data_IF_805600524006
#
_entry.id   IF_805600524006
#
_cell.length_a   1.000
_cell.length_b   1.000
_cell.length_c   1.000
_cell.angle_alpha   90.00
_cell.angle_beta   90.00
_cell.angle_gamma   90.00
#
_symmetry.space_group_name_H-M   'P 1'
#
loop_
_entity.id
_entity.type
_entity.pdbx_description
1 polymer ?
#
# COMPACT_ATOMS: atom_id res chain seq x y z
N UNK A 1 -24.99 19.68 -1.15
CA UNK A 1 -23.79 19.95 -0.68
C UNK A 1 -23.06 18.98 -0.51
N UNK A 2 -21.68 18.70 -0.42
CA UNK A 2 -20.30 17.89 -0.32
C UNK A 2 -20.33 18.20 0.95
N UNK A 3 -20.29 17.64 1.88
CA UNK A 3 -20.37 17.62 3.40
C UNK A 3 -18.49 17.83 3.45
N UNK A 4 -17.87 18.27 4.09
CA UNK A 4 -16.30 18.58 4.50
C UNK A 4 -15.56 17.04 5.18
N UNK A 5 -14.55 16.97 5.25
CA UNK A 5 -14.54 16.25 5.73
C UNK A 5 -14.55 15.27 7.22
N UNK A 6 -14.80 16.71 8.28
CA UNK A 6 -15.17 16.26 9.11
C UNK A 6 -16.69 16.43 9.54
N UNK A 7 -17.62 16.77 8.41
CA UNK A 7 -19.00 16.02 8.55
C UNK A 7 -19.46 14.99 8.07
N UNK A 8 -18.11 14.15 7.35
CA UNK A 8 -18.01 13.24 6.73
C UNK A 8 -17.93 12.16 7.81
N UNK A 9 -16.86 12.58 8.56
CA UNK A 9 -16.15 11.33 9.95
C UNK A 9 -17.66 11.53 11.11
N UNK A 10 -18.40 12.71 11.48
CA UNK A 10 -19.68 12.35 12.13
C UNK A 10 -20.19 11.35 11.02
N UNK A 11 -20.76 11.32 9.92
CA UNK A 11 -21.85 10.51 9.41
C UNK A 11 -21.34 8.77 9.62
N UNK A 12 -19.78 8.60 9.87
CA UNK A 12 -19.57 7.34 9.87
C UNK A 12 -19.03 6.93 11.39
N UNK A 13 -19.37 8.26 12.51
CA UNK A 13 -19.35 7.56 13.99
C UNK A 13 -21.03 7.55 14.30
N UNK A 14 -21.51 8.33 13.58
CA UNK A 14 -23.16 7.71 13.62
C UNK A 14 -23.83 6.70 13.09
N UNK A 15 -22.65 5.93 12.51
CA UNK A 15 -23.49 5.25 11.38
C UNK A 15 -24.56 5.27 10.21
N UNK A 16 -24.15 6.83 10.05
CA UNK A 16 -25.46 6.97 8.73
C UNK A 16 -24.26 7.46 7.38
N UNK A 17 -23.26 6.65 7.55
CA UNK A 17 -22.36 6.30 6.62
C UNK A 17 -21.74 5.05 6.86
N UNK A 18 -21.39 4.23 5.58
CA UNK A 18 -20.66 2.97 5.84
C UNK A 18 -19.47 2.50 4.82
N UNK A 19 -18.50 2.00 5.85
CA UNK A 19 -17.32 1.50 4.61
C UNK A 19 -17.73 -0.13 4.29
N UNK A 20 -17.27 -0.04 2.97
CA UNK A 20 -18.05 -1.67 2.65
C UNK A 20 -16.56 -2.28 2.17
N UNK A 21 -15.92 -3.11 2.54
CA UNK A 21 -14.75 -3.61 2.35
C UNK A 21 -14.46 -4.66 1.31
N UNK A 22 -14.07 -5.08 -0.19
CA UNK A 22 -13.70 -6.54 -0.52
C UNK A 22 -12.34 -6.71 -0.39
N UNK A 23 -11.79 -7.78 0.60
CA UNK A 23 -10.40 -8.14 0.60
C UNK A 23 -10.06 -9.44 -0.58
N UNK A 24 -8.77 -9.31 -1.27
CA UNK A 24 -8.66 -10.47 -2.08
C UNK A 24 -7.58 -10.87 -2.06
N UNK A 25 -7.09 -11.92 -1.16
CA UNK A 25 -5.78 -12.64 -1.49
C UNK A 25 -5.22 -14.02 -2.06
N UNK A 26 -4.72 -14.28 -2.59
CA UNK A 26 -4.92 -15.94 -3.54
C UNK A 26 -3.32 -16.16 -3.83
N UNK A 27 -3.26 -17.25 -3.24
CA UNK A 27 -1.85 -17.73 -3.36
C UNK A 27 -1.87 -18.66 -4.10
N UNK A 28 -3.25 -19.96 -4.55
CA UNK A 28 -2.92 -20.78 -4.76
C UNK A 28 -3.71 -21.12 -6.13
N UNK A 29 -3.00 -21.35 -6.89
CA UNK A 29 -4.22 -21.80 -8.23
C UNK A 29 -3.80 -22.92 -9.13
N UNK A 30 -5.32 -23.01 -9.69
CA UNK A 30 -5.30 -24.87 -10.27
C UNK A 30 -4.68 -24.66 -11.83
N UNK A 31 -4.35 -23.82 -12.22
CA UNK A 31 -3.72 -24.05 -13.48
C UNK A 31 -2.21 -23.60 -12.97
N UNK A 32 -1.57 -24.63 -13.76
CA UNK A 32 0.00 -24.87 -13.18
C UNK A 32 0.90 -24.17 -14.20
N UNK A 33 0.49 -22.82 -14.60
CA UNK A 33 0.88 -22.00 -15.58
C UNK A 33 1.25 -20.38 -14.46
N UNK A 34 0.56 -20.67 -13.46
CA UNK A 34 0.13 -19.16 -12.47
C UNK A 34 1.78 -20.51 -11.31
N UNK A 35 2.37 -19.86 -10.84
CA UNK A 35 3.14 -20.53 -9.30
C UNK A 35 2.34 -19.96 -8.43
N UNK A 36 2.27 -20.89 -7.44
CA UNK A 36 1.99 -20.23 -6.31
C UNK A 36 2.62 -19.03 -5.27
N UNK A 37 1.85 -18.30 -4.80
CA UNK A 37 2.37 -17.51 -4.21
C UNK A 37 2.63 -17.79 -2.82
N UNK A 38 2.95 -17.49 -1.62
CA UNK A 38 2.77 -17.69 0.04
C UNK A 38 2.71 -16.50 0.96
N UNK A 39 2.17 -15.06 0.26
CA UNK A 39 1.79 -13.75 1.31
C UNK A 39 0.78 -13.33 0.81
N UNK A 40 0.28 -13.64 -0.10
CA UNK A 40 -1.05 -12.88 -0.89
C UNK A 40 -2.41 -13.29 0.00
N UNK A 41 -2.23 -14.38 0.79
CA UNK A 41 -3.36 -14.65 1.50
C UNK A 41 -3.09 -14.03 2.92
N UNK A 42 -1.73 -14.11 3.50
CA UNK A 42 -1.10 -14.08 4.90
C UNK A 42 -1.14 -12.09 4.95
N UNK A 43 -0.94 -11.60 3.80
CA UNK A 43 -0.86 -10.36 3.67
C UNK A 43 -2.29 -9.57 3.64
N UNK A 44 -3.18 -10.01 2.92
CA UNK A 44 -4.61 -9.80 3.09
C UNK A 44 -5.55 -10.12 4.45
N UNK A 45 -4.90 -11.41 4.92
CA UNK A 45 -5.35 -11.48 6.91
C UNK A 45 -4.69 -10.28 7.40
N UNK A 46 -3.77 -9.84 7.26
CA UNK A 46 -2.94 -8.80 8.18
C UNK A 46 -3.83 -7.30 7.88
N UNK A 47 -3.88 -7.34 6.59
CA UNK A 47 -4.96 -6.06 6.27
C UNK A 47 -6.27 -5.82 6.96
N UNK A 48 -7.19 -7.07 6.50
CA UNK A 48 -8.28 -7.06 7.55
C UNK A 48 -8.31 -7.06 8.95
N UNK A 49 -7.29 -7.62 9.37
CA UNK A 49 -6.82 -7.20 11.11
C UNK A 49 -6.93 -5.56 11.58
N UNK A 50 -5.78 -5.01 10.45
CA UNK A 50 -5.70 -3.63 10.66
C UNK A 50 -6.72 -2.37 9.94
N UNK A 51 -7.53 -3.51 9.49
CA UNK A 51 -8.48 -2.54 9.16
C UNK A 51 -9.90 -2.67 9.86
N UNK A 52 -10.07 -3.92 10.57
CA UNK A 52 -10.95 -4.16 12.00
C UNK A 52 -10.46 -3.09 13.11
N UNK A 53 -9.11 -2.53 13.40
CA UNK A 53 -8.55 -1.98 14.30
C UNK A 53 -9.10 -0.39 13.78
N UNK A 54 -8.53 -0.39 12.81
CA UNK A 54 -8.66 0.92 12.62
C UNK A 54 -10.24 1.76 12.42
N UNK A 55 -10.90 0.75 11.72
CA UNK A 55 -12.19 1.12 11.59
C UNK A 55 -13.36 1.00 13.25
N UNK A 56 -12.69 0.80 13.98
CA UNK A 56 -13.46 -0.19 15.59
C UNK A 56 -14.20 1.34 16.14
N UNK A 57 -13.64 2.32 15.46
CA UNK A 57 -14.81 3.55 16.57
C UNK A 57 -16.33 3.82 15.81
N UNK A 58 -15.83 3.24 14.01
CA UNK A 58 -17.08 3.91 13.26
C UNK A 58 -18.15 2.81 13.83
N UNK A 59 -19.61 3.04 13.55
CA UNK A 59 -20.96 2.48 13.72
C UNK A 59 -21.26 1.32 12.48
N UNK A 60 -20.60 1.36 11.82
CA UNK A 60 -21.05 1.02 10.35
C UNK A 60 -19.09 0.62 9.50
N UNK A 61 -18.91 -0.80 9.64
CA UNK A 61 -17.90 -1.26 8.76
C UNK A 61 -18.25 -2.71 8.55
N UNK A 62 -18.16 -2.98 7.38
CA UNK A 62 -18.27 -4.27 7.13
C UNK A 62 -17.18 -4.82 5.47
N UNK A 63 -16.73 -6.06 6.21
CA UNK A 63 -15.34 -7.17 5.50
C UNK A 63 -15.85 -8.02 5.09
N UNK A 64 -15.72 -8.05 3.60
CA UNK A 64 -16.08 -9.49 2.96
C UNK A 64 -14.16 -9.66 2.22
N UNK A 65 -13.80 -10.91 2.97
CA UNK A 65 -12.88 -11.59 2.98
C UNK A 65 -13.03 -12.91 1.89
N UNK A 66 -12.25 -13.12 0.78
CA UNK A 66 -11.87 -13.61 -0.05
C UNK A 66 -10.62 -14.55 0.07
N UNK A 67 -10.34 -15.54 0.15
CA UNK A 67 -8.94 -16.32 1.12
C UNK A 67 -9.02 -17.79 -0.12
N UNK A 68 -7.92 -17.33 -0.78
CA UNK A 68 -7.31 -18.72 -1.92
C UNK A 68 -5.86 -19.36 -1.41
N UNK A 69 -5.90 -20.40 -0.45
CA UNK A 69 -5.14 -20.54 0.02
C UNK A 69 -5.05 -22.21 -0.24
N UNK A 70 -4.01 -23.23 -0.60
CA UNK A 70 -3.87 -24.47 -0.48
C UNK A 70 -4.65 -25.10 1.03
N UNK A 71 -5.63 -26.38 0.21
CA UNK A 71 -6.46 -26.74 1.47
C UNK A 71 -7.72 -25.61 2.06
N UNK A 72 -7.87 -24.87 1.84
CA UNK A 72 -9.38 -23.99 1.45
C UNK A 72 -10.31 -24.53 0.12
N UNK A 73 -11.23 -23.93 0.49
CA UNK A 73 -12.13 -23.58 -0.96
C UNK A 73 -11.50 -22.90 -1.76
N UNK A 74 -10.92 -23.09 -2.99
CA UNK A 74 -10.88 -22.27 -4.23
C UNK A 74 -12.24 -21.05 -4.44
N UNK A 75 -10.97 -20.00 -4.33
CA UNK A 75 -11.90 -18.80 -4.71
C UNK A 75 -11.83 -19.11 -6.08
N UNK A 76 -13.36 -18.84 -6.44
CA UNK A 76 -13.46 -18.55 -7.93
C UNK A 76 -14.37 -17.02 -8.41
N UNK A 77 -14.16 -16.30 -9.77
CA UNK A 77 -14.39 -15.86 -10.28
C UNK A 77 -16.39 -14.73 -9.99
N UNK A 78 -17.02 -16.18 -9.82
CA UNK A 78 -18.42 -15.94 -9.71
C UNK A 78 -18.54 -15.91 -8.09
N UNK A 79 -17.46 -16.08 -6.99
CA UNK A 79 -17.54 -15.70 -5.07
C UNK A 79 -16.96 -14.52 -5.66
N UNK A 80 -16.40 -13.45 -6.06
CA UNK A 80 -15.92 -12.60 -6.06
C UNK A 80 -16.99 -11.68 -6.39
N UNK A 81 -17.36 -12.26 -7.94
CA UNK A 81 -19.03 -11.52 -8.73
C UNK A 81 -19.68 -11.20 -7.77
N UNK A 82 -20.26 -12.46 -6.92
CA UNK A 82 -21.57 -12.32 -5.95
C UNK A 82 -20.96 -11.53 -4.87
N UNK A 83 -19.90 -11.25 -4.08
CA UNK A 83 -19.69 -10.67 -3.12
C UNK A 83 -19.68 -8.99 -3.85
N UNK A 84 -18.94 -8.59 -4.93
CA UNK A 84 -18.83 -7.22 -5.31
C UNK A 84 -20.62 -6.86 -5.82
N UNK A 85 -21.53 -7.67 -6.18
CA UNK A 85 -22.91 -7.43 -6.74
C UNK A 85 -23.65 -7.23 -5.71
N UNK A 86 -23.46 -7.62 -4.13
CA UNK A 86 -23.97 -7.91 -3.20
C UNK A 86 -23.57 -6.23 -2.61
N UNK A 87 -22.35 -6.12 -2.88
CA UNK A 87 -22.11 -4.66 -1.83
C UNK A 87 -22.92 -3.60 -2.78
N UNK A 88 -22.23 -3.76 -4.28
CA UNK A 88 -23.00 -2.94 -4.99
C UNK A 88 -24.43 -2.10 -5.02
N UNK A 89 -25.42 -3.34 -4.61
CA UNK A 89 -26.99 -3.10 -3.96
C UNK A 89 -26.93 -2.45 -3.13
N UNK A 90 -26.10 -3.03 -2.14
CA UNK A 90 -26.06 -2.39 -0.60
C UNK A 90 -25.94 -1.11 -0.61
N UNK A 91 -24.59 -0.65 -1.55
CA UNK A 91 -23.97 0.81 -1.01
C UNK A 91 -24.73 1.70 -1.48
N UNK A 92 -24.93 3.21 -0.37
CA UNK A 92 -25.22 4.21 -0.47
C UNK A 92 -24.82 4.93 -0.67
N UNK A 93 -25.24 6.31 -0.93
CA UNK A 93 -24.58 8.06 -1.86
C UNK A 93 -23.12 8.33 -0.36
N UNK A 94 -23.31 7.94 0.48
CA UNK A 94 -22.46 8.14 1.69
C UNK A 94 -21.26 7.13 2.27
N UNK A 95 -21.70 6.07 1.34
CA UNK A 95 -20.80 5.12 1.79
C UNK A 95 -19.41 4.95 1.04
N UNK A 96 -18.28 4.18 1.56
CA UNK A 96 -17.18 4.06 1.04
C UNK A 96 -17.17 2.80 0.40
N UNK A 97 -16.83 2.33 -0.68
CA UNK A 97 -15.93 1.22 -1.26
C UNK A 97 -14.53 0.92 -1.52
N UNK A 98 -14.04 -0.06 -0.22
CA UNK A 98 -12.65 -0.37 -0.30
C UNK A 98 -12.45 -2.08 -1.10
N UNK A 99 -11.85 -2.09 -2.44
CA UNK A 99 -11.32 -2.73 -2.90
C UNK A 99 -9.95 -3.26 -2.66
N UNK A 100 -9.53 -4.30 -1.67
CA UNK A 100 -7.85 -4.99 -1.87
C UNK A 100 -7.64 -5.81 -2.61
N UNK A 101 -7.04 -6.02 -3.40
CA UNK A 101 -6.57 -7.64 -3.95
C UNK A 101 -5.33 -8.08 -4.22
N UNK A 102 -4.78 -8.74 -3.81
CA UNK A 102 -3.36 -9.29 -4.30
C UNK A 102 -2.96 -10.70 -4.53
N UNK A 103 -2.16 -11.14 -5.62
CA UNK A 103 -2.33 -12.22 -6.23
C UNK A 103 -1.70 -11.53 -7.63
N UNK A 104 -2.12 -12.54 -8.78
CA UNK A 104 -1.44 -12.54 -9.87
C UNK A 104 -1.82 -11.62 -10.62
N UNK A 105 -1.78 -10.71 -11.66
CA UNK A 105 -2.51 -10.45 -13.11
C UNK A 105 -1.85 -10.90 -14.70
N UNK A 106 -2.65 -11.30 -15.54
CA UNK A 106 -2.56 -11.90 -16.64
C UNK A 106 -3.09 -10.71 -17.69
N UNK A 107 -2.16 -10.33 -18.82
CA UNK A 107 -3.05 -10.33 -19.90
C UNK A 107 -3.91 -10.96 -20.80
N UNK A 108 -5.02 -11.03 -21.30
CA UNK A 108 -6.13 -11.94 -22.35
C UNK A 108 -5.18 -11.60 -23.77
N UNK A 109 -5.84 -12.47 -24.18
CA UNK A 109 -5.53 -12.29 -26.09
C UNK A 109 -6.54 -11.04 -26.57
N UNK A 110 -7.31 -11.08 -25.76
CA UNK A 110 -7.93 -9.17 -26.20
C UNK A 110 -7.65 -8.15 -25.53
N UNK A 111 -6.23 -8.45 -24.99
CA UNK A 111 -5.28 -7.07 -24.84
C UNK A 111 -5.90 -6.44 -23.89
N UNK A 112 -6.99 -7.25 -22.50
CA UNK A 112 -7.36 -6.90 -21.34
C UNK A 112 -6.80 -7.52 -19.72
N UNK A 113 -6.62 -6.96 -18.57
CA UNK A 113 -5.81 -6.95 -17.74
C UNK A 113 -7.16 -8.21 -16.77
N UNK A 114 -6.53 -9.38 -16.70
CA UNK A 114 -7.47 -10.13 -15.55
C UNK A 114 -6.92 -10.57 -14.66
N UNK A 115 -7.60 -9.83 -13.09
CA UNK A 115 -7.07 -10.39 -12.11
C UNK A 115 -7.23 -11.77 -11.57
N UNK A 116 -5.93 -12.93 -11.68
CA UNK A 116 -6.33 -14.52 -10.74
C UNK A 116 -6.35 -14.84 -9.96
N UNK A 117 -7.74 -15.60 -10.14
CA UNK A 117 -8.16 -16.43 -8.91
C UNK A 117 -7.91 -17.81 -8.44
N UNK A 118 -8.80 -18.62 -7.69
CA UNK A 118 -7.69 -19.93 -7.66
C UNK A 118 -8.06 -20.64 -8.57
N UNK A 119 -9.21 -20.36 -9.48
CA UNK A 119 -9.61 -21.10 -10.60
C UNK A 119 -9.17 -20.94 -11.87
N UNK A 120 -8.73 -19.73 -11.95
CA UNK A 120 -7.87 -18.80 -13.32
C UNK A 120 -7.13 -19.61 -14.17
N UNK A 121 -7.70 -20.03 -15.32
CA UNK A 121 -7.19 -20.44 -16.50
C UNK A 121 -6.35 -19.31 -17.23
N UNK A 122 -5.15 -19.72 -17.77
CA UNK A 122 -4.36 -18.48 -18.56
C UNK A 122 -4.91 -18.56 -19.78
N UNK A 123 -5.16 -19.60 -20.32
CA UNK A 123 -5.55 -19.52 -21.50
C UNK A 123 -7.09 -19.81 -22.13
N UNK A 124 -7.96 -19.14 -20.90
CA UNK A 124 -9.57 -18.96 -20.63
C UNK A 124 -9.52 -17.59 -19.63
N UNK A 125 -8.77 -16.88 -19.44
CA UNK A 125 -8.84 -15.52 -19.25
C UNK A 125 -9.96 -14.82 -19.13
N UNK A 126 -10.68 -14.46 -20.15
CA UNK A 126 -12.42 -13.97 -20.22
C UNK A 126 -13.10 -14.71 -19.48
N UNK A 127 -13.13 -15.95 -19.73
CA UNK A 127 -13.95 -16.33 -18.74
C UNK A 127 -13.97 -16.80 -16.80
N UNK A 128 -12.37 -16.86 -17.12
CA UNK A 128 -12.05 -17.48 -15.53
C UNK A 128 -11.22 -16.68 -15.06
N UNK A 129 -11.00 -15.46 -15.29
CA UNK A 129 -9.96 -14.29 -14.52
C UNK A 129 -11.19 -13.04 -14.33
N UNK A 130 -10.89 -12.68 -13.00
CA UNK A 130 -11.47 -11.20 -12.62
C UNK A 130 -11.26 -10.13 -13.82
N UNK A 131 -11.59 -9.70 -14.70
CA UNK A 131 -11.02 -8.57 -15.48
C UNK A 131 -11.57 -7.33 -15.01
N UNK A 132 -10.36 -6.50 -14.92
CA UNK A 132 -10.16 -5.05 -14.18
C UNK A 132 -10.91 -4.62 -14.71
N UNK A 133 -11.48 -4.45 -15.92
CA UNK A 133 -12.34 -3.26 -16.78
C UNK A 133 -13.79 -3.43 -16.32
N UNK A 134 -14.08 -4.70 -16.37
CA UNK A 134 -15.37 -4.92 -15.48
C UNK A 134 -15.40 -4.66 -13.90
N UNK A 135 -14.48 -5.35 -13.46
CA UNK A 135 -14.41 -4.71 -11.96
C UNK A 135 -14.59 -3.28 -11.74
N UNK A 136 -13.61 -2.42 -12.67
CA UNK A 136 -13.80 -1.12 -12.39
C UNK A 136 -15.26 -0.53 -12.88
N UNK A 137 -16.04 -1.35 -13.73
CA UNK A 137 -17.53 -0.58 -14.48
C UNK A 137 -18.25 -0.93 -13.22
N UNK A 138 -18.65 -2.13 -12.44
CA UNK A 138 -19.14 -2.27 -11.29
C UNK A 138 -19.11 -1.38 -10.04
N UNK A 139 -17.83 -0.64 -10.25
CA UNK A 139 -17.55 0.13 -8.73
C UNK A 139 -18.38 2.03 -9.69
N UNK A 140 -17.82 1.90 -10.98
CA UNK A 140 -18.88 3.35 -11.85
C UNK A 140 -20.88 3.05 -11.65
N UNK A 141 -21.11 1.77 -11.34
CA UNK A 141 -22.20 2.25 -11.24
C UNK A 141 -22.93 1.66 -9.70
N UNK A 142 -22.20 1.64 -9.35
CA UNK A 142 -22.04 1.96 -7.68
C UNK A 142 -23.16 3.47 -7.45
N UNK A 143 -23.68 3.18 -5.92
CA UNK A 143 -23.67 4.64 -5.88
C UNK A 143 -22.67 5.15 -4.50
N UNK A 144 -21.72 4.58 -4.53
CA UNK A 144 -20.66 4.91 -3.37
C UNK A 144 -20.24 6.17 -4.01
N UNK A 145 -20.10 7.22 -3.06
CA UNK A 145 -19.14 8.48 -3.65
C UNK A 145 -18.10 8.53 -3.47
N UNK A 146 -17.83 7.62 -2.27
CA UNK A 146 -15.60 7.60 -2.27
C UNK A 146 -15.33 6.19 -2.25
N UNK A 147 -14.29 5.82 -3.30
CA UNK A 147 -13.81 4.66 -3.95
C UNK A 147 -12.98 4.64 -3.52
N UNK A 148 -11.90 3.27 -2.79
CA UNK A 148 -10.81 3.07 -2.48
C UNK A 148 -10.04 1.60 -3.41
N UNK A 149 -9.28 1.68 -4.13
CA UNK A 149 -8.56 0.47 -4.72
C UNK A 149 -7.06 0.07 -4.41
N UNK A 150 -7.31 -0.82 -3.87
CA UNK A 150 -5.52 -1.10 -3.67
C UNK A 150 -5.07 -2.50 -4.19
N UNK A 151 -4.36 -2.46 -4.58
CA UNK A 151 -3.48 -3.44 -6.07
C UNK A 151 -2.21 -3.91 -5.51
N UNK A 152 -1.90 -4.86 -5.06
CA UNK A 152 -0.57 -5.72 -4.49
C UNK A 152 -0.47 -6.78 -5.54
N UNK A 153 -1.09 -6.36 -6.99
CA UNK A 153 -0.84 -7.41 -8.15
C UNK A 153 0.48 -7.59 -8.80
N UNK A 154 1.51 -7.06 -8.83
CA UNK A 154 2.97 -7.17 -9.32
C UNK A 154 3.77 -8.65 -9.24
N UNK A 155 3.15 -8.97 -8.86
CA UNK A 155 3.53 -10.74 -8.42
C UNK A 155 4.26 -11.22 -9.83
N UNK A 156 3.56 -11.27 -10.79
CA UNK A 156 3.30 -11.23 -12.42
C UNK A 156 4.25 -11.07 -13.60
N UNK A 157 6.03 -11.98 -13.29
CA UNK A 157 6.26 -11.25 -13.95
C UNK A 157 7.41 -12.50 -14.14
N UNK A 158 7.57 -13.42 -14.68
CA UNK A 158 8.25 -14.75 -14.86
C UNK A 158 7.63 -15.91 -14.91
N UNK A 159 7.05 -16.16 -16.04
CA UNK A 159 6.98 -17.34 -16.79
C UNK A 159 7.12 -17.48 -18.69
N UNK A 160 8.19 -16.98 -19.10
CA UNK A 160 8.66 -17.25 -20.17
C UNK A 160 9.37 -18.70 -20.26
N UNK A 161 7.93 -19.58 -21.13
CA UNK A 161 7.78 -21.32 -20.68
C UNK A 161 7.89 -21.54 -22.23
N UNK A 162 8.33 -21.33 -23.16
CA UNK A 162 8.61 -21.91 -24.57
C UNK A 162 7.15 -22.52 -25.64
N UNK A 163 6.10 -21.41 -25.85
CA UNK A 163 4.94 -21.57 -27.07
C UNK A 163 5.80 -20.70 -28.05
N UNK A 164 5.64 -20.77 -29.46
CA UNK A 164 6.08 -19.78 -30.39
C UNK A 164 5.07 -19.20 -31.17
N UNK A 165 5.55 -18.12 -31.23
CA UNK A 165 5.08 -16.92 -32.64
C UNK A 165 6.13 -16.47 -33.09
N UNK A 166 6.90 -17.17 -34.16
CA UNK A 166 7.62 -16.88 -34.59
C UNK A 166 7.81 -16.05 -35.63
N UNK A 167 7.53 -14.56 -35.79
CA UNK A 167 7.42 -13.94 -36.82
C UNK A 167 8.90 -13.35 -37.73
N UNK A 168 9.05 -13.43 -39.02
CA UNK A 168 10.09 -13.63 -39.82
C UNK A 168 10.94 -12.18 -40.25
N UNK A 169 12.21 -11.84 -40.22
CA UNK A 169 12.75 -10.80 -40.49
C UNK A 169 14.47 -10.92 -40.19
N UNK A 170 15.32 -11.60 -41.55
CA UNK A 170 16.60 -11.33 -41.54
C UNK A 170 17.91 -12.01 -40.85
N UNK A 171 18.73 -12.32 -42.02
CA UNK A 171 19.85 -12.82 -41.57
C UNK A 171 20.93 -13.66 -40.84
N UNK A 172 20.52 -14.78 -41.32
CA UNK A 172 21.62 -16.01 -40.94
C UNK A 172 23.31 -15.06 -40.51
N UNK A 173 24.15 -15.06 -39.66
CA UNK A 173 25.37 -15.44 -39.62
C UNK A 173 25.64 -16.94 -38.61
N UNK A 174 26.42 -17.66 -39.38
CA UNK A 174 26.59 -18.91 -38.86
C UNK A 174 28.05 -18.61 -37.98
N UNK A 175 28.27 -18.63 -36.61
CA UNK A 175 29.37 -19.07 -35.89
C UNK A 175 29.91 -20.46 -35.37
N UNK A 176 30.78 -20.94 -35.94
CA UNK A 176 31.24 -22.45 -35.22
C UNK A 176 31.11 -22.15 -33.45
N UNK A 177 32.04 -23.21 -32.95
CA UNK A 177 31.84 -23.43 -30.99
C UNK A 177 33.32 -23.59 -31.17
N UNK A 178 33.60 -22.60 -30.24
CA UNK A 178 34.82 -22.43 -29.25
C UNK A 178 35.25 -21.12 -28.77
N UNK A 179 34.45 -20.37 -28.46
CA UNK A 179 35.41 -19.71 -27.15
C UNK A 179 33.74 -19.63 -26.05
N UNK A 180 34.17 -20.24 -24.81
CA UNK A 180 33.78 -20.22 -23.34
C UNK A 180 34.35 -18.68 -23.06
N UNK A 181 33.33 -17.64 -22.67
CA UNK A 181 33.63 -16.68 -21.33
C UNK A 181 32.95 -16.96 -20.61
N UNK A 182 33.91 -17.14 -19.56
CA UNK A 182 33.69 -16.71 -18.09
C UNK A 182 32.11 -16.91 -17.34
N UNK A 183 31.89 -16.97 -16.89
CA UNK A 183 29.94 -17.20 -16.17
C UNK A 183 29.88 -16.23 -16.29
N UNK A 184 28.86 -15.75 -16.48
CA UNK A 184 27.44 -14.80 -16.69
C UNK A 184 26.69 -15.70 -15.49
N UNK A 185 26.98 -13.76 -14.48
CA UNK A 185 26.17 -14.08 -13.32
C UNK A 185 24.78 -13.38 -14.28
N UNK A 186 24.00 -14.92 -14.23
CA UNK A 186 22.70 -14.34 -14.68
C UNK A 186 22.19 -14.10 -13.65
N UNK A 187 21.44 -13.16 -13.41
CA UNK A 187 20.27 -12.40 -12.31
C UNK A 187 18.69 -13.18 -12.92
N UNK A 188 19.01 -14.00 -12.17
CA UNK A 188 17.89 -15.27 -12.58
C UNK A 188 16.54 -14.44 -12.26
N UNK A 189 16.66 -13.55 -11.75
CA UNK A 189 15.26 -12.65 -11.40
C UNK A 189 14.21 -12.66 -12.46
N UNK A 190 12.64 -13.24 -11.82
CA UNK A 190 12.15 -13.41 -12.94
C UNK A 190 11.91 -11.72 -13.95
N UNK A 191 12.02 -11.82 -15.06
CA UNK A 191 11.93 -10.68 -15.97
C UNK A 191 10.55 -10.20 -15.76
N UNK A 192 10.36 -8.59 -14.82
CA UNK A 192 9.64 -8.34 -14.84
C UNK A 192 8.70 -7.63 -16.20
N UNK A 193 7.35 -8.37 -16.16
CA UNK A 193 6.80 -7.98 -17.69
C UNK A 193 5.68 -6.58 -17.11
N UNK A 194 6.54 -5.82 -17.82
CA UNK A 194 6.12 -3.93 -17.43
C UNK A 194 4.79 -3.91 -18.26
N UNK A 195 3.95 -4.46 -18.63
CA UNK A 195 2.90 -4.13 -19.31
C UNK A 195 2.12 -4.87 -18.64
N UNK A 196 2.00 -5.48 -17.51
CA UNK A 196 0.86 -5.77 -16.07
C UNK A 196 0.84 -4.63 -15.67
N UNK A 197 1.68 -3.53 -14.70
CA UNK A 197 1.61 -2.67 -14.46
C UNK A 197 1.56 -1.37 -15.42
N UNK A 198 1.53 -0.77 -16.32
CA UNK A 198 1.21 -0.53 -17.97
C UNK A 198 -0.37 -0.58 -17.71
N UNK A 199 -0.85 -1.20 -17.48
CA UNK A 199 -2.11 -1.69 -18.20
C UNK A 199 -3.31 -1.73 -17.05
N UNK A 200 -2.82 -1.72 -16.02
CA UNK A 200 -3.15 -1.58 -14.57
C UNK A 200 -3.27 -0.14 -14.29
N UNK A 201 -2.52 0.54 -14.81
CA UNK A 201 -2.29 2.35 -14.53
C UNK A 201 -3.22 2.87 -15.71
N UNK A 202 -3.39 2.33 -17.12
CA UNK A 202 -4.15 2.62 -18.10
C UNK A 202 -5.46 2.39 -17.86
N UNK A 203 -5.88 1.47 -17.21
CA UNK A 203 -7.66 1.32 -16.79
C UNK A 203 -7.81 2.51 -15.93
N UNK A 204 -7.13 2.73 -14.89
CA UNK A 204 -7.14 3.34 -13.97
C UNK A 204 -7.10 4.59 -14.16
N UNK A 205 -6.58 5.23 -14.92
CA UNK A 205 -6.29 6.47 -15.56
C UNK A 205 -7.78 7.04 -16.58
N UNK A 206 -8.37 5.87 -17.23
CA UNK A 206 -9.92 5.88 -17.71
C UNK A 206 -10.37 6.28 -16.88
N UNK A 207 -10.78 5.35 -16.18
CA UNK A 207 -11.52 5.75 -14.72
C UNK A 207 -11.71 6.46 -14.41
N UNK A 208 -10.40 6.84 -13.22
CA UNK A 208 -10.20 8.70 -13.05
C UNK A 208 -11.16 9.56 -13.93
N UNK A 209 -10.75 9.43 -15.16
CA UNK A 209 -10.75 10.83 -15.93
C UNK A 209 -12.58 10.87 -15.95
N UNK A 210 -13.44 9.60 -16.14
CA UNK A 210 -14.86 9.14 -16.61
C UNK A 210 -15.97 9.07 -15.22
N UNK A 211 -15.44 8.42 -14.01
CA UNK A 211 -16.44 7.91 -12.45
C UNK A 211 -16.98 9.16 -12.35
N UNK A 212 -16.51 10.54 -12.24
CA UNK A 212 -17.25 11.37 -11.56
C UNK A 212 -17.48 11.49 -9.93
N UNK A 213 -16.92 10.22 -9.54
CA UNK A 213 -16.68 10.12 -8.01
C UNK A 213 -15.43 10.86 -7.42
N UNK A 214 -15.10 10.65 -5.87
CA UNK A 214 -14.30 10.71 -5.40
C UNK A 214 -13.90 9.03 -5.44
N UNK A 215 -12.29 9.49 -6.18
CA UNK A 215 -11.72 7.93 -5.90
C UNK A 215 -9.78 8.16 -5.79
N UNK A 216 -9.95 7.29 -5.29
CA UNK A 216 -7.95 6.98 -4.75
C UNK A 216 -7.88 5.40 -5.03
N UNK A 217 -6.97 4.96 -6.09
CA UNK A 217 -5.84 4.01 -6.37
C UNK A 217 -4.63 4.56 -5.53
N UNK A 218 -4.46 2.91 -5.15
CA UNK A 218 -2.45 2.55 -4.37
C UNK A 218 -2.46 1.39 -5.20
N UNK A 219 -1.38 1.39 -6.04
CA UNK A 219 -0.89 0.02 -6.47
C UNK A 219 0.76 -0.02 -5.76
N UNK A 220 1.52 -1.22 -5.56
CA UNK A 220 2.35 -1.91 -5.18
C UNK A 220 3.82 -1.14 -5.68
N UNK A 221 3.62 -0.72 -6.97
CA UNK A 221 4.61 -0.43 -7.49
C UNK A 221 4.15 0.19 -8.76
N UNK A 222 5.55 1.03 -9.39
CA UNK A 222 5.56 1.72 -10.40
C UNK A 222 5.98 0.63 -11.67
N UNK A 223 5.35 1.09 -12.97
CA UNK A 223 5.79 0.29 -14.06
C UNK A 223 7.42 0.15 -14.23
N UNK A 224 7.97 -1.01 -14.94
CA UNK A 224 8.92 -1.81 -14.55
C UNK A 224 9.80 -2.20 -13.77
N UNK A 225 9.34 -1.83 -12.30
CA UNK A 225 9.65 -2.35 -10.99
C UNK A 225 8.54 -3.49 -10.37
N UNK A 226 9.23 -4.27 -9.82
CA UNK A 226 8.71 -5.17 -8.68
C UNK A 226 7.95 -5.29 -7.38
N UNK A 227 6.94 -5.98 -6.74
CA UNK A 227 7.00 -5.79 -5.43
C UNK A 227 7.86 -6.98 -5.35
N UNK A 228 8.30 -6.73 -3.96
CA UNK A 228 9.63 -7.14 -3.22
C UNK A 228 8.83 -7.58 -1.76
N UNK A 229 8.94 -9.34 -1.45
CA UNK A 229 8.77 -9.71 -0.39
C UNK A 229 9.84 -9.92 0.42
N UNK A 230 9.94 -9.77 2.32
CA UNK A 230 10.93 -10.13 2.89
C UNK A 230 10.43 -11.57 3.82
N UNK A 231 11.15 -11.94 3.94
CA UNK A 231 11.15 -13.35 5.13
C UNK A 231 10.47 -12.95 6.07
N UNK A 232 9.79 -13.93 6.71
CA UNK A 232 8.92 -13.23 8.10
C UNK A 232 8.13 -11.83 7.54
N UNK A 233 8.13 -11.17 7.57
CA UNK A 233 7.69 -9.72 6.64
C UNK A 233 6.47 -9.77 5.94
N UNK A 234 6.47 -10.75 4.89
CA UNK A 234 5.51 -10.39 3.82
C UNK A 234 5.99 -9.37 2.90
N UNK A 235 4.93 -9.00 1.93
CA UNK A 235 5.25 -8.07 0.55
C UNK A 235 5.50 -6.74 1.65
N UNK A 236 6.49 -5.84 0.98
CA UNK A 236 6.97 -5.11 1.82
C UNK A 236 6.00 -3.59 1.63
N UNK A 237 4.79 -3.56 0.80
CA UNK A 237 4.25 -2.52 0.19
C UNK A 237 3.05 -2.88 1.33
N UNK A 238 2.75 -4.00 1.61
CA UNK A 238 1.14 -4.52 2.27
C UNK A 238 1.87 -4.16 3.80
N UNK A 239 2.83 -4.84 4.25
CA UNK A 239 3.55 -4.41 5.67
C UNK A 239 3.15 -2.92 5.79
N UNK A 240 3.73 -2.05 5.19
CA UNK A 240 3.50 -0.86 5.83
C UNK A 240 2.55 -0.21 5.34
N UNK A 241 1.53 -1.17 4.36
CA UNK A 241 -0.19 -0.43 4.15
C UNK A 241 -0.52 -0.48 5.77
N UNK A 242 -0.46 -2.09 6.07
CA UNK A 242 -1.12 -2.38 7.52
C UNK A 242 -0.39 -1.42 9.03
N UNK A 243 0.65 -1.37 8.56
CA UNK A 243 1.38 -0.71 9.57
C UNK A 243 0.96 0.96 9.59
N UNK A 244 0.44 1.63 8.84
CA UNK A 244 -0.07 2.99 8.05
C UNK A 244 -1.29 2.72 8.76
N UNK A 245 -2.19 1.85 8.56
CA UNK A 245 -3.63 1.30 9.02
C UNK A 245 -3.58 1.00 10.55
N UNK A 246 -2.48 1.08 11.50
CA UNK A 246 -2.64 0.50 12.82
C UNK A 246 -2.03 1.63 13.53
N UNK A 247 -2.35 2.66 12.54
CA UNK A 247 -2.12 4.70 12.78
C UNK A 247 -0.67 4.86 12.54
N UNK A 248 0.28 4.44 12.10
CA UNK A 248 1.65 5.12 11.91
C UNK A 248 1.14 5.92 10.44
N UNK A 249 0.18 6.23 9.66
CA UNK A 249 -0.41 6.81 9.05
C UNK A 249 -1.45 8.13 9.51
N UNK A 250 -1.76 8.40 10.86
CA UNK A 250 -2.38 8.75 11.18
C UNK A 250 -1.98 10.27 10.98
N UNK A 251 -3.00 11.19 10.89
CA UNK A 251 -3.08 12.82 10.69
C UNK A 251 -2.77 13.23 12.11
N UNK A 252 -2.66 14.74 12.20
CA UNK A 252 -3.39 15.12 13.55
C UNK A 252 -3.91 14.98 14.46
N UNK A 253 -4.84 14.77 13.96
CA UNK A 253 -6.60 14.38 14.41
C UNK A 253 -6.66 13.18 14.84
N UNK A 254 -5.70 12.12 14.73
CA UNK A 254 -5.91 10.64 14.75
C UNK A 254 -6.76 10.26 13.48
N UNK A 255 -6.84 10.46 12.10
CA UNK A 255 -7.63 10.71 11.27
C UNK A 255 -6.50 9.62 10.08
N UNK A 256 -6.70 8.13 9.64
CA UNK A 256 -6.21 7.74 9.09
C UNK A 256 -7.02 7.98 7.34
N UNK A 257 -6.21 9.07 6.43
CA UNK A 257 -6.84 9.67 5.28
C UNK A 257 -5.62 9.05 4.12
N UNK A 258 -6.47 8.85 2.99
CA UNK A 258 -5.92 7.90 1.68
C UNK A 258 -4.35 8.23 1.32
N UNK A 259 -4.55 10.11 1.45
CA UNK A 259 -3.17 10.77 1.05
C UNK A 259 -2.11 10.79 2.16
N UNK A 260 -2.53 10.78 3.45
CA UNK A 260 -1.20 10.73 4.08
C UNK A 260 -0.93 9.04 4.42
N UNK A 261 -1.94 8.15 4.31
CA UNK A 261 -1.64 6.43 4.22
C UNK A 261 -0.41 6.50 3.14
N UNK A 262 -1.10 6.72 1.75
CA UNK A 262 0.07 6.76 0.61
C UNK A 262 1.50 6.85 0.95
N UNK A 263 1.43 8.55 1.55
CA UNK A 263 2.93 9.11 1.65
C UNK A 263 3.73 8.29 2.83
N UNK A 264 2.92 7.75 3.91
CA UNK A 264 3.75 6.79 4.59
C UNK A 264 4.02 5.54 3.84
N UNK A 265 3.35 5.04 2.89
CA UNK A 265 3.18 3.36 2.42
C UNK A 265 4.60 4.29 1.58
N UNK A 266 4.80 4.59 0.80
CA UNK A 266 5.44 5.39 -0.55
C UNK A 266 7.06 5.65 0.54
N UNK A 267 6.81 6.01 1.26
CA UNK A 267 8.36 6.77 2.42
C UNK A 267 8.71 5.32 2.63
N UNK A 268 7.74 4.56 3.21
CA UNK A 268 8.59 3.45 3.75
C UNK A 268 8.82 2.22 2.97
N UNK A 269 8.35 2.20 2.03
CA UNK A 269 8.42 1.01 1.00
C UNK A 269 9.71 1.09 0.40
N UNK A 270 10.08 2.38 -0.30
CA UNK A 270 11.07 2.66 -1.12
C UNK A 270 12.11 2.78 0.07
N UNK A 271 12.44 2.89 1.82
CA UNK A 271 13.09 2.76 2.28
C UNK A 271 13.83 1.46 2.61
N UNK A 272 12.69 0.91 2.54
CA UNK A 272 12.71 -0.83 3.01
C UNK A 272 13.30 -1.87 2.43
N UNK A 273 13.17 -1.32 0.72
CA UNK A 273 13.76 -1.79 -0.45
C UNK A 273 15.00 -1.11 -0.59
N UNK A 274 15.69 0.06 -0.25
CA UNK A 274 16.77 0.37 -0.14
C UNK A 274 18.19 -0.11 0.78
N UNK A 275 17.25 -0.89 1.90
CA UNK A 275 17.49 -1.27 3.33
C UNK A 275 18.30 -2.42 2.93
N UNK A 276 16.79 -3.57 2.88
CA UNK A 276 16.83 -4.69 2.76
C UNK A 276 16.68 -5.63 1.53
N UNK A 277 16.51 -4.99 0.12
CA UNK A 277 16.57 -5.69 -0.73
C UNK A 277 18.05 -5.35 -1.49
N UNK A 278 18.36 -3.91 -1.99
CA UNK A 278 19.32 -3.38 -2.46
C UNK A 278 20.89 -3.20 -2.40
N UNK A 279 20.86 -4.29 -0.56
CA UNK A 279 22.36 -4.70 -0.71
C UNK A 279 22.85 -6.70 -1.01
N UNK A 280 21.92 -6.85 -1.63
CA UNK A 280 21.90 -8.27 -2.59
C UNK A 280 21.27 -7.89 -4.22
N UNK A 281 20.45 -6.50 -4.36
CA UNK A 281 20.07 -6.68 -6.00
C UNK A 281 19.95 -4.56 -6.03
N UNK A 282 21.34 -4.07 -6.18
CA UNK A 282 21.43 -2.98 -6.25
C UNK A 282 20.55 -2.08 -7.24
N UNK A 283 19.96 -2.88 -8.38
CA UNK A 283 19.08 -1.92 -9.30
C UNK A 283 17.48 -1.99 -8.85
N UNK A 284 17.20 -2.65 -7.73
CA UNK A 284 15.90 -3.34 -7.17
C UNK A 284 15.35 -1.77 -6.78
N UNK A 285 14.47 -2.04 -7.03
CA UNK A 285 12.87 -0.33 -6.88
C UNK A 285 11.59 -0.89 -6.90
N UNK A 286 10.93 -0.38 -5.81
CA UNK A 286 9.32 -0.48 -5.30
C UNK A 286 9.01 0.92 -4.53
N UNK A 287 8.74 1.25 -5.60
CA UNK A 287 7.47 2.85 -5.67
C UNK A 287 6.24 2.76 -5.73
N UNK A 288 5.63 2.79 -4.57
CA UNK A 288 3.88 3.08 -4.77
C UNK A 288 3.43 3.97 -5.31
N UNK A 289 2.67 3.71 -6.03
CA UNK A 289 1.77 4.63 -7.02
C UNK A 289 0.47 4.86 -6.75
N UNK A 290 0.19 6.05 -6.85
CA UNK A 290 -1.16 7.09 -6.27
C UNK A 290 -1.83 7.58 -7.30
N UNK A 291 -3.27 6.96 -7.49
CA UNK A 291 -3.89 7.90 -8.88
C UNK A 291 -4.96 8.52 -8.05
N UNK A 292 -5.88 9.59 -8.00
CA UNK A 292 -6.38 10.15 -7.59
C UNK A 292 -7.67 11.12 -8.48
N UNK A 293 -9.40 10.77 -8.05
CA UNK A 293 -10.19 11.65 -8.76
C UNK A 293 -10.92 12.68 -7.29
N UNK A 294 -11.80 13.40 -7.55
CA UNK A 294 -12.35 14.15 -7.29
C UNK A 294 -11.46 15.37 -6.62
N UNK A 295 -12.46 15.74 -5.51
CA UNK A 295 -11.65 17.20 -4.57
C UNK A 295 -11.55 16.90 -3.10
N UNK A 296 -12.00 15.51 -2.77
CA UNK A 296 -12.14 15.73 -0.99
C UNK A 296 -10.92 14.03 -0.78
N UNK A 297 -10.01 14.33 0.09
CA UNK A 297 -9.67 12.77 0.42
C UNK A 297 -10.51 12.00 1.14
N UNK A 298 -9.97 10.77 1.32
CA UNK A 298 -11.11 9.36 1.94
C UNK A 298 -10.25 9.49 2.84
N UNK A 299 -11.26 9.73 4.39
CA UNK A 299 -11.11 8.92 5.73
C UNK A 299 -11.53 7.36 5.39
N UNK A 300 -10.34 6.35 5.85
CA UNK A 300 -10.18 5.07 5.54
C UNK A 300 -10.63 4.53 7.12
N UNK A 301 -9.93 5.20 8.34
CA UNK A 301 -10.34 4.71 10.09
C UNK A 301 -9.66 6.00 10.73
N UNK A 302 -9.60 5.86 11.81
CA UNK A 302 -8.90 6.48 12.97
C UNK A 302 -7.87 5.64 13.93
N UNK A 303 -6.51 5.79 13.53
CA UNK A 303 -5.42 5.12 13.95
C UNK A 303 -5.53 5.32 15.77
N UNK A 304 -5.79 4.16 16.14
CA UNK A 304 -5.61 3.66 17.47
C UNK A 304 -4.35 3.61 18.18
N UNK A 305 -3.77 5.58 18.27
CA UNK A 305 -2.72 5.62 19.04
C UNK A 305 -2.27 4.29 20.00
N UNK A 306 -1.96 3.21 19.66
CA UNK A 306 -1.59 2.64 20.33
C UNK A 306 -0.02 1.78 20.04
N UNK A 307 0.99 3.50 20.40
CA UNK A 307 1.64 3.33 21.31
C UNK A 307 1.37 3.49 22.55
N UNK A 308 1.84 2.61 23.39
CA UNK A 308 1.45 2.34 24.97
C UNK A 308 2.40 3.55 25.18
N UNK A 309 2.28 4.69 26.74
CA UNK A 309 3.16 6.00 26.61
C UNK A 309 4.11 5.26 26.91
N UNK A 310 4.64 4.13 27.28
CA UNK A 310 6.39 3.76 27.46
C UNK A 310 6.85 3.70 25.96
N UNK A 311 6.15 3.00 24.42
CA UNK A 311 6.44 3.14 23.31
C UNK A 311 7.42 4.08 22.49
N UNK A 312 6.85 5.60 22.91
CA UNK A 312 6.91 6.66 21.88
C UNK A 312 8.15 7.03 22.05
N UNK A 313 9.07 6.16 23.67
CA UNK A 313 10.62 6.97 24.45
C UNK A 313 11.32 5.64 25.10
N UNK A 314 10.93 4.28 24.79
CA UNK A 314 11.79 3.37 25.13
C UNK A 314 12.99 3.24 24.74
N UNK A 315 13.58 3.05 25.66
CA UNK A 315 15.16 2.40 25.56
C UNK A 315 15.54 1.28 24.79
N UNK A 316 16.56 1.64 24.15
CA UNK A 316 16.84 0.69 22.60
C UNK A 316 16.75 -0.78 23.74
N UNK A 317 16.48 -2.01 23.35
CA UNK A 317 17.70 -3.44 23.97
C UNK A 317 18.23 -3.14 24.59
N UNK A 318 18.72 -3.91 25.54
CA UNK A 318 20.03 -4.03 26.24
C UNK A 318 21.14 -4.83 25.34
N UNK A 319 20.93 -5.03 24.07
CA UNK A 319 21.75 -6.32 23.53
C UNK A 319 22.01 -5.15 21.90
N UNK A 320 21.39 -4.19 21.79
CA UNK A 320 21.41 -3.24 20.74
C UNK A 320 22.74 -3.19 20.42
N UNK A 321 23.24 -2.96 19.15
CA UNK A 321 24.53 -2.46 18.80
C UNK A 321 24.96 -0.88 19.12
N UNK A 322 26.04 -0.33 19.00
CA UNK A 322 25.88 1.16 19.12
C UNK A 322 25.70 1.78 17.90
N UNK A 323 25.80 1.29 16.92
CA UNK A 323 25.00 1.82 15.33
C UNK A 323 23.67 1.94 15.41
N UNK A 324 22.84 0.52 15.96
CA UNK A 324 21.78 1.01 15.77
C UNK A 324 20.93 1.38 17.22
N UNK A 325 21.56 1.58 18.05
CA UNK A 325 20.85 2.07 19.54
C UNK A 325 20.91 3.94 19.01
N UNK A 326 21.94 4.43 17.94
CA UNK A 326 21.58 5.61 17.32
C UNK A 326 20.39 5.76 16.35
N UNK A 327 20.29 4.93 15.32
CA UNK A 327 19.56 4.47 14.33
C UNK A 327 18.42 4.96 15.05
N UNK A 328 17.59 4.16 16.12
CA UNK A 328 16.46 4.23 17.06
C UNK A 328 16.03 5.07 17.77
N UNK A 329 17.48 5.65 18.29
CA UNK A 329 17.22 6.91 19.28
C UNK A 329 16.08 8.02 17.99
N UNK A 330 17.27 8.02 16.81
CA UNK A 330 16.85 8.84 15.94
C UNK A 330 15.69 8.70 15.31
N UNK A 331 14.96 7.28 15.45
CA UNK A 331 13.28 6.92 14.74
C UNK A 331 12.64 7.60 15.86
N UNK A 332 12.92 7.24 17.31
CA UNK A 332 12.04 7.79 18.22
C UNK A 332 11.77 9.28 18.57
N UNK A 333 12.76 10.13 18.27
CA UNK A 333 12.77 11.72 18.06
C UNK A 333 11.61 11.91 17.20
N UNK A 334 11.83 11.31 15.93
CA UNK A 334 11.33 11.60 14.59
C UNK A 334 9.63 11.41 15.09
N UNK A 335 9.27 10.42 15.54
CA UNK A 335 8.35 9.67 15.93
C UNK A 335 7.21 10.55 17.04
N UNK A 336 7.59 11.21 18.14
CA UNK A 336 7.62 12.29 18.74
C UNK A 336 7.59 13.41 18.26
N UNK A 337 8.12 13.68 17.52
CA UNK A 337 8.13 15.01 16.73
C UNK A 337 6.71 15.27 15.76
N UNK A 338 6.43 14.08 15.29
CA UNK A 338 5.41 13.38 14.14
C UNK A 338 3.92 13.42 14.98
N UNK A 339 4.44 13.03 16.16
CA UNK A 339 2.96 12.79 17.39
C UNK A 339 2.77 14.67 17.38
N UNK A 340 3.74 15.13 17.77
CA UNK A 340 3.71 16.65 18.27
C UNK A 340 3.70 17.79 17.23
N UNK A 341 3.86 17.41 16.18
CA UNK A 341 3.56 18.54 15.02
C UNK A 341 1.84 17.82 14.75
N UNK A 342 1.77 16.40 14.86
CA UNK A 342 0.03 16.27 14.87
C UNK A 342 -0.50 16.78 16.02
N UNK A 343 -0.33 17.66 17.10
CA UNK A 343 -1.66 17.52 17.94
C UNK A 343 -1.75 18.87 18.19
N UNK A 344 -0.69 19.89 17.25
CA UNK A 344 -0.47 21.55 17.44
C UNK A 344 0.73 20.88 18.38
N UNK A 345 1.76 21.46 18.28
CA UNK A 345 2.59 21.71 19.28
C UNK A 345 2.44 22.08 20.45
N UNK A 346 2.85 21.74 21.77
CA UNK A 346 2.10 22.47 22.66
C UNK A 346 2.38 23.43 22.79
N UNK A 347 1.48 24.21 24.10
CA UNK A 347 1.52 26.01 23.82
C UNK A 347 2.77 26.19 24.66
N UNK A 348 3.68 25.67 24.75
CA UNK A 348 4.61 26.46 25.75
C UNK A 348 5.53 26.33 24.87
N UNK A 349 5.31 25.89 23.43
CA UNK A 349 6.37 26.19 22.34
C UNK A 349 6.74 27.37 22.28
N UNK A 350 7.97 28.28 21.87
CA UNK A 350 8.16 29.62 21.35
C UNK A 350 7.88 29.50 19.73
N UNK A 351 6.74 30.61 19.68
CA UNK A 351 6.56 30.85 18.01
C UNK A 351 7.44 30.65 17.03
N UNK A 352 8.49 31.04 17.72
CA UNK A 352 10.15 30.67 16.60
C UNK A 352 10.09 29.62 16.43
N UNK A 353 10.17 28.38 17.61
CA UNK A 353 10.92 27.19 17.60
C UNK A 353 9.34 26.52 16.62
N UNK A 354 8.42 26.83 17.08
CA UNK A 354 6.96 26.28 16.07
C UNK A 354 7.33 26.63 15.09
N UNK A 355 7.60 27.33 14.10
CA UNK A 355 7.74 28.36 12.83
C UNK A 355 8.49 27.50 11.94
N UNK A 356 9.59 27.12 13.21
CA UNK A 356 10.91 26.17 12.51
C UNK A 356 10.55 24.68 12.75
N UNK A 357 10.27 24.26 13.32
CA UNK A 357 8.93 22.99 13.43
C UNK A 357 8.22 22.94 12.17
N UNK A 358 7.53 23.57 11.81
CA UNK A 358 6.33 23.47 10.70
C UNK A 358 7.28 23.71 9.51
N UNK A 359 8.14 23.66 9.15
CA UNK A 359 9.25 24.31 8.07
C UNK A 359 9.75 22.83 8.34
N UNK A 360 10.31 22.39 8.81
CA UNK A 360 10.67 20.83 9.15
C UNK A 360 9.90 19.56 8.47
N UNK A 361 8.73 20.14 9.35
CA UNK A 361 7.77 18.98 9.10
C UNK A 361 6.98 19.07 7.61
N UNK A 362 6.96 20.41 6.89
CA UNK A 362 6.60 20.57 5.44
C UNK A 362 7.78 20.01 4.86
N UNK A 363 8.87 20.33 4.85
CA UNK A 363 9.62 19.99 4.06
C UNK A 363 9.98 18.53 4.15
N UNK A 364 9.97 17.69 4.87
CA UNK A 364 9.89 16.18 5.82
C UNK A 364 8.79 15.40 5.18
N UNK A 365 7.89 16.20 5.10
CA UNK A 365 6.40 15.00 4.63
C UNK A 365 5.87 15.69 3.02
N UNK A 366 6.58 16.76 2.46
CA UNK A 366 6.48 17.32 1.30
C UNK A 366 7.51 17.12 0.03
N UNK A 367 8.62 16.42 0.60
CA UNK A 367 9.51 16.01 -0.57
C UNK A 367 10.29 14.44 -0.35
N UNK A 368 9.48 13.60 -0.51
CA UNK A 368 10.25 12.37 -0.13
C UNK A 368 11.55 12.04 -0.85
N UNK A 369 12.02 12.88 -2.21
CA UNK A 369 13.33 12.34 -2.84
C UNK A 369 14.23 12.92 -2.03
N UNK A 370 14.27 14.27 -1.51
CA UNK A 370 15.32 14.38 -0.79
C UNK A 370 15.17 13.86 1.00
N UNK A 371 14.73 12.88 1.27
CA UNK A 371 14.86 12.48 2.63
C UNK A 371 15.81 12.07 3.12
N UNK A 372 17.18 11.48 2.54
CA UNK A 372 18.43 11.60 2.92
C UNK A 372 19.27 12.39 3.09
N UNK A 373 19.51 13.65 2.44
CA UNK A 373 20.13 14.99 2.46
C UNK A 373 19.08 15.99 3.64
N UNK A 374 17.86 15.48 3.92
CA UNK A 374 17.20 16.22 5.05
C UNK A 374 17.33 15.32 6.38
N UNK A 375 17.08 14.18 6.21
CA UNK A 375 17.69 13.28 7.12
C UNK A 375 19.05 13.99 8.51
N UNK A 376 20.35 14.22 7.76
CA UNK A 376 21.61 14.65 7.83
C UNK A 376 21.77 16.19 8.67
N UNK A 377 20.59 17.21 8.22
CA UNK A 377 20.34 18.53 8.44
C UNK A 377 19.58 18.80 9.18
N UNK A 378 18.23 17.60 9.40
CA UNK A 378 17.43 18.36 9.74
C UNK A 378 16.69 17.15 11.47
N UNK A 379 18.47 16.22 11.17
CA UNK A 379 18.09 15.07 13.02
C UNK A 379 18.41 16.33 13.63
N UNK A 380 19.61 16.77 13.51
CA UNK A 380 20.19 17.83 14.94
C UNK A 380 19.39 18.74 15.07
N UNK A 381 18.35 19.11 14.41
CA UNK A 381 17.45 20.28 14.23
C UNK A 381 16.48 19.60 15.26
N UNK A 382 15.85 18.68 15.26
CA UNK A 382 14.77 17.83 15.54
C UNK A 382 15.33 17.12 17.41
N UNK A 383 16.31 16.62 17.25
CA UNK A 383 16.76 16.36 18.62
C UNK A 383 17.13 17.13 19.10
N UNK A 384 17.87 18.21 18.95
CA UNK A 384 17.79 19.53 20.07
C UNK A 384 16.80 19.69 20.13
N UNK A 385 15.41 20.34 19.84
CA UNK A 385 14.14 21.31 20.22
C UNK A 385 13.03 19.77 20.70
N UNK A 386 13.84 18.66 20.43
CA UNK A 386 13.05 17.31 21.33
C UNK A 386 13.35 17.19 22.43
N UNK A 387 14.56 17.82 22.55
CA UNK A 387 15.14 17.76 23.99
C UNK A 387 14.90 18.92 24.75
N UNK A 388 15.40 20.06 23.71
CA UNK A 388 14.53 21.55 24.26
C UNK A 388 12.89 21.11 24.98
N UNK A 389 12.35 20.64 24.70
CA UNK A 389 10.89 20.56 24.85
C UNK A 389 10.74 18.96 25.68
N UNK A 390 11.44 18.34 25.59
CA UNK A 390 11.10 16.84 26.16
C UNK A 390 10.02 16.89 27.26
N UNK A 391 10.50 17.42 28.30
CA UNK A 391 9.30 17.81 29.72
C UNK A 391 8.57 17.80 29.47
N UNK A 392 7.99 19.05 28.04
CA UNK A 392 6.77 20.26 27.59
C UNK A 392 5.91 18.54 27.41
N UNK A 393 6.40 18.26 26.03
CA UNK A 393 5.99 17.09 24.87
C UNK A 393 5.78 15.97 25.74
N UNK A 394 7.00 15.13 26.82
CA UNK A 394 6.53 14.05 27.88
C UNK A 394 4.99 14.64 28.81
N UNK A 395 4.76 15.91 29.61
CA UNK A 395 3.77 16.35 30.34
C UNK A 395 2.42 16.39 28.96
N UNK A 396 2.86 17.20 27.95
CA UNK A 396 1.62 16.67 26.90
C UNK A 396 0.91 15.84 26.09
N UNK A 397 2.11 14.93 26.12
CA UNK A 397 1.62 13.61 25.77
C UNK A 397 1.19 12.94 27.17
N UNK A 398 1.66 12.71 28.06
CA UNK A 398 1.05 12.02 29.85
C UNK A 398 0.19 12.88 30.08
N UNK A 399 -0.71 13.74 29.72
CA UNK A 399 -1.47 14.38 31.03
C UNK A 399 -3.21 14.19 30.74
N UNK A 400 -3.47 12.74 29.58
CA UNK A 400 -4.42 12.72 29.62
C UNK A 400 -4.75 11.02 30.09
N UNK A 401 -4.53 10.86 32.02
CA UNK A 401 -5.32 10.08 32.14
C UNK A 401 -6.39 10.29 33.26
#
# INVERSE_FOLDING_TARGET
MRDDLNGYLDFLKEGKARIWMLLIGIDDYTDTRLKPLSCAVSDCQKLEDALKIATQDFKASEIRPLYGASGDRPVTKEDVEAELATIVQSVKVRDTLFIYFSGHGEIGSDDQLYLCLSTTQTDNLLETGLGVRHLLSQLKASKASRQVVVMDACHSGGTIGQFGARSRGSAVLERSPQDSPLGDDHDDSPEVNPAIGQKLTENLNQYVSSAGKDFFALLSCEEGQQSWEVSGFGGIFTHYLVEGLKGKAANPEGLIEMDHLYKYVRRNTVRSVQEQICPTRPTAKQTPVRLTAGNQDIIIGVGSLTYSEEDLFAPPPQNTSHGDVVAQQHAHYLNAFSYCYQRQFPPKISDQDRQRLNQLAEAWLLKPDKAKEIEDNCIQDIQFLAQKYEDIIKRHVYKRS
#
